data_IF_406151534319
#
_entry.id   IF_406151534319
#
_cell.length_a   1.000
_cell.length_b   1.000
_cell.length_c   1.000
_cell.angle_alpha   90.00
_cell.angle_beta   90.00
_cell.angle_gamma   90.00
#
_symmetry.space_group_name_H-M   'P 1'
#
loop_
_entity.id
_entity.type
_entity.pdbx_description
1 polymer ?
#
# COMPACT_ATOMS: atom_id res chain seq x y z
N UNK A 1 10.47 -12.36 12.05
CA UNK A 1 12.01 -12.59 10.50
C UNK A 1 12.91 -13.09 11.00
N UNK A 2 13.56 -13.03 9.98
CA UNK A 2 15.45 -13.76 10.31
C UNK A 2 16.10 -13.28 8.54
N UNK A 3 17.21 -13.10 8.75
CA UNK A 3 18.15 -12.86 8.19
C UNK A 3 19.20 -14.11 7.20
N UNK A 4 19.42 -15.15 7.81
CA UNK A 4 19.72 -16.21 7.26
C UNK A 4 19.23 -17.83 6.85
N UNK A 5 19.40 -18.23 6.27
CA UNK A 5 18.98 -19.15 5.62
C UNK A 5 19.09 -20.48 6.95
N UNK A 6 17.94 -21.37 7.47
CA UNK A 6 18.17 -21.95 8.41
C UNK A 6 18.30 -21.66 9.90
N UNK A 7 18.05 -20.57 9.63
CA UNK A 7 18.39 -19.60 11.15
C UNK A 7 17.08 -19.95 11.91
N UNK A 8 15.87 -20.00 11.49
CA UNK A 8 14.70 -20.46 12.25
C UNK A 8 13.93 -21.64 11.77
N UNK A 9 12.86 -22.04 12.93
CA UNK A 9 12.10 -23.03 12.00
C UNK A 9 10.70 -22.46 11.87
N UNK A 10 10.56 -22.71 10.30
CA UNK A 10 9.42 -21.72 9.88
C UNK A 10 7.94 -22.05 10.81
N UNK A 11 7.43 -23.22 11.09
CA UNK A 11 6.55 -23.31 11.98
C UNK A 11 6.38 -22.93 13.14
N UNK A 12 7.70 -23.45 13.86
CA UNK A 12 7.31 -22.40 15.10
C UNK A 12 6.91 -21.06 15.13
N UNK A 13 7.45 -20.15 14.06
CA UNK A 13 7.82 -18.94 14.32
C UNK A 13 6.78 -18.39 13.61
N UNK A 14 6.06 -18.67 12.54
CA UNK A 14 4.58 -18.54 11.71
C UNK A 14 3.76 -19.27 12.85
N UNK A 15 3.51 -19.88 13.80
CA UNK A 15 2.57 -20.17 15.22
C UNK A 15 2.72 -19.23 15.60
N UNK A 16 3.76 -18.84 15.99
CA UNK A 16 4.05 -18.12 17.13
C UNK A 16 3.39 -16.17 16.82
N UNK A 17 3.70 -15.95 15.71
CA UNK A 17 3.14 -14.61 15.17
C UNK A 17 1.31 -14.97 14.84
N UNK A 18 1.09 -16.19 14.24
CA UNK A 18 -0.44 -16.22 14.49
C UNK A 18 -0.98 -16.10 15.69
N UNK A 19 -0.41 -17.19 16.36
CA UNK A 19 -1.02 -17.28 17.78
C UNK A 19 -0.83 -15.48 18.42
N UNK A 20 0.05 -15.11 18.61
CA UNK A 20 0.39 -13.81 19.05
C UNK A 20 -0.44 -12.92 18.47
N UNK A 21 -0.69 -12.69 17.08
CA UNK A 21 -1.42 -11.73 16.89
C UNK A 21 -3.40 -12.51 17.09
N UNK A 22 -3.90 -13.60 16.96
CA UNK A 22 -4.96 -14.12 17.45
C UNK A 22 -5.33 -13.65 19.22
N UNK A 23 -4.28 -13.72 19.83
CA UNK A 23 -4.29 -13.14 21.03
C UNK A 23 -4.76 -11.62 21.31
N UNK A 24 -4.27 -11.02 20.55
CA UNK A 24 -4.15 -9.55 20.63
C UNK A 24 -5.32 -9.19 20.11
N UNK A 25 -5.77 -9.79 19.36
CA UNK A 25 -7.28 -9.71 18.51
C UNK A 25 -8.13 -9.94 19.56
N UNK A 26 -8.42 -10.91 20.27
CA UNK A 26 -9.10 -11.79 20.83
C UNK A 26 -9.54 -10.89 21.89
N UNK A 27 -8.48 -10.20 22.90
CA UNK A 27 -8.20 -9.34 23.87
C UNK A 27 -8.87 -7.93 23.52
N UNK A 28 -8.39 -7.21 22.22
CA UNK A 28 -9.28 -6.28 21.94
C UNK A 28 -9.98 -6.51 20.88
N UNK A 29 -11.23 -7.06 20.74
CA UNK A 29 -12.47 -7.52 20.27
C UNK A 29 -13.26 -6.91 19.29
N UNK A 30 -13.07 -5.24 20.21
CA UNK A 30 -13.85 -4.02 20.09
C UNK A 30 -12.57 -3.04 19.25
N UNK A 31 -11.53 -2.94 18.95
CA UNK A 31 -10.38 -2.16 18.34
C UNK A 31 -10.08 -3.12 17.15
N UNK A 32 -10.09 -2.50 15.82
CA UNK A 32 -9.15 -2.47 14.35
C UNK A 32 -7.77 -2.76 14.79
N UNK A 33 -7.12 -3.89 14.43
CA UNK A 33 -5.53 -4.09 14.54
C UNK A 33 -5.40 -4.23 13.30
N UNK A 34 -4.50 -3.05 12.94
CA UNK A 34 -4.03 -3.11 11.30
C UNK A 34 -2.21 -3.25 11.14
N UNK A 35 -2.27 -4.44 9.95
CA UNK A 35 -1.17 -5.11 10.28
C UNK A 35 -0.33 -4.14 9.05
N UNK A 36 0.68 -3.45 9.31
CA UNK A 36 1.33 -2.99 8.43
C UNK A 36 2.71 -4.38 7.86
N UNK A 37 2.56 -4.37 6.91
CA UNK A 37 3.76 -5.30 6.20
C UNK A 37 4.45 -4.75 5.45
N UNK A 38 6.12 -5.14 5.66
CA UNK A 38 6.45 -4.59 5.09
C UNK A 38 8.17 -5.66 4.67
N UNK A 39 8.60 -5.87 3.01
CA UNK A 39 9.12 -6.70 2.64
C UNK A 39 10.71 -7.17 3.90
N UNK A 40 11.53 -6.29 3.93
CA UNK A 40 12.53 -6.42 4.93
C UNK A 40 12.97 -4.85 6.11
N UNK A 41 13.97 -5.31 6.66
CA UNK A 41 13.93 -3.54 7.85
C UNK A 41 13.29 -4.01 8.76
N UNK A 42 14.24 -4.15 9.94
CA UNK A 42 15.26 -4.22 9.77
C UNK A 42 16.07 -6.22 9.58
N UNK A 43 15.21 -6.87 9.55
CA UNK A 43 15.72 -8.21 9.07
C UNK A 43 15.30 -7.91 8.02
N UNK A 44 16.57 -9.22 6.84
CA UNK A 44 16.63 -9.39 5.74
C UNK A 44 15.31 -9.96 5.18
N UNK A 45 14.29 -10.76 5.84
CA UNK A 45 13.29 -11.51 5.48
C UNK A 45 12.18 -10.87 6.23
N UNK A 46 11.06 -9.96 6.82
CA UNK A 46 10.20 -10.13 7.51
C UNK A 46 8.85 -11.44 6.92
N UNK A 47 8.43 -11.57 7.67
CA UNK A 47 6.67 -12.73 7.83
C UNK A 47 5.75 -12.12 6.93
N UNK A 48 5.27 -10.93 7.97
CA UNK A 48 4.51 -10.16 6.74
C UNK A 48 5.35 -9.09 5.55
N UNK A 49 5.96 -10.28 5.16
CA UNK A 49 6.95 -9.19 3.55
C UNK A 49 5.98 -8.55 2.33
N UNK A 50 4.77 -9.24 2.32
CA UNK A 50 3.80 -8.42 1.24
C UNK A 50 2.32 -9.13 1.16
N UNK A 51 1.75 -7.87 1.01
CA UNK A 51 0.00 -7.95 1.51
C UNK A 51 -0.28 -9.32 1.11
N UNK A 52 -0.05 -9.75 -0.01
CA UNK A 52 -1.00 -11.47 -0.08
C UNK A 52 -0.57 -12.40 1.21
N UNK A 53 0.51 -12.59 1.80
CA UNK A 53 1.15 -12.92 3.34
C UNK A 53 0.15 -12.56 4.35
N UNK A 54 0.16 -11.29 4.81
CA UNK A 54 -1.12 -10.67 5.09
C UNK A 54 -2.49 -11.18 5.04
N UNK A 55 -2.82 -10.99 3.86
CA UNK A 55 -3.74 -11.75 3.53
C UNK A 55 -4.06 -13.23 4.10
N UNK A 56 -3.14 -13.40 3.85
CA UNK A 56 -3.04 -15.10 4.00
C UNK A 56 -3.74 -15.36 5.61
N UNK A 57 -2.31 -14.54 6.40
CA UNK A 57 -2.40 -14.71 7.75
C UNK A 57 -4.06 -14.42 8.09
N UNK A 58 -4.82 -12.94 7.91
CA UNK A 58 -6.09 -12.67 8.19
C UNK A 58 -6.96 -14.17 7.87
N UNK A 59 -6.76 -14.69 6.59
CA UNK A 59 -7.51 -15.36 6.59
C UNK A 59 -7.59 -16.62 7.65
N UNK A 60 -6.26 -17.57 7.83
CA UNK A 60 -6.62 -18.47 8.46
C UNK A 60 -6.68 -18.22 10.42
N UNK A 61 -6.66 -16.94 10.31
CA UNK A 61 -6.90 -16.63 12.15
C UNK A 61 -8.56 -16.39 12.20
N UNK A 62 -9.65 -15.86 10.80
CA UNK A 62 -10.74 -15.42 10.65
C UNK A 62 -11.48 -14.66 11.47
N UNK A 63 -10.52 -13.56 12.33
CA UNK A 63 -10.99 -12.97 13.07
C UNK A 63 -11.61 -11.50 12.56
N UNK A 64 -12.60 -10.49 13.08
CA UNK A 64 -13.57 -9.62 12.29
C UNK A 64 -12.51 -8.59 12.41
N UNK A 65 -11.47 -8.56 12.96
CA UNK A 65 -11.23 -7.03 13.64
C UNK A 65 -9.86 -6.68 13.17
N UNK A 66 -9.21 -7.58 12.71
CA UNK A 66 -7.86 -8.01 12.02
C UNK A 66 -8.00 -7.09 10.34
N UNK A 67 -6.89 -5.85 10.29
CA UNK A 67 -7.25 -5.98 8.62
C UNK A 67 -5.40 -5.48 8.52
N UNK A 68 -5.44 -4.74 7.37
CA UNK A 68 -4.02 -4.27 6.81
C UNK A 68 -3.75 -2.91 6.64
N UNK A 69 -2.69 -2.62 7.16
CA UNK A 69 -2.48 -0.79 6.88
C UNK A 69 -1.59 -1.16 5.74
N UNK A 70 -2.10 -0.53 3.89
CA UNK A 70 -0.88 -0.91 3.27
C UNK A 70 -0.12 0.78 3.24
N UNK A 71 1.59 0.53 3.02
CA UNK A 71 1.73 1.63 3.35
C UNK A 71 2.24 1.46 1.59
N UNK A 72 2.51 2.45 0.94
CA UNK A 72 3.33 3.27 -0.51
C UNK A 72 4.44 2.53 -0.66
N UNK A 73 4.88 2.99 -0.06
CA UNK A 73 6.42 2.53 -0.08
C UNK A 73 6.78 0.80 -0.02
N UNK A 74 6.42 0.38 1.19
CA UNK A 74 6.61 -0.90 1.22
C UNK A 74 5.93 -2.25 0.66
N UNK A 75 5.01 -1.35 -0.29
CA UNK A 75 4.25 -2.23 -1.50
C UNK A 75 5.28 -2.03 -2.89
N UNK A 76 5.69 -0.60 -2.82
CA UNK A 76 6.71 -0.71 -4.07
C UNK A 76 8.04 -1.57 -3.96
N UNK A 77 8.25 -1.87 -3.14
CA UNK A 77 9.66 -2.71 -2.13
C UNK A 77 9.62 -4.07 -2.43
N UNK A 78 8.04 -4.39 -2.05
CA UNK A 78 7.76 -5.39 -2.62
C UNK A 78 7.73 -6.21 -3.66
N UNK A 79 7.45 -5.17 -4.58
CA UNK A 79 7.85 -5.26 -5.87
C UNK A 79 6.13 -6.03 -6.11
N UNK A 80 5.08 -5.25 -5.54
CA UNK A 80 3.72 -5.21 -5.71
C UNK A 80 3.32 -3.77 -6.76
N UNK A 81 2.24 -4.45 -7.39
CA UNK A 81 1.63 -3.16 -7.94
C UNK A 81 0.39 -2.11 -6.43
N UNK A 82 0.76 -1.26 -6.13
CA UNK A 82 -0.19 -0.68 -4.92
C UNK A 82 -1.35 -0.46 -5.30
N UNK A 83 -1.97 -0.19 -6.48
CA UNK A 83 -3.57 -0.43 -6.98
C UNK A 83 -3.92 -1.54 -7.14
N UNK A 84 -3.47 -2.46 -7.03
CA UNK A 84 -3.94 -4.08 -6.89
C UNK A 84 -4.17 -3.99 -5.72
N UNK A 85 -3.14 -4.02 -5.15
CA UNK A 85 -3.27 -4.15 -3.30
C UNK A 85 -4.20 -3.75 -2.92
N UNK A 86 -4.42 -2.08 -3.17
CA UNK A 86 -5.61 -1.74 -2.78
C UNK A 86 -7.15 -2.45 -2.96
N UNK A 87 -6.73 -2.75 -4.21
CA UNK A 87 -8.35 -3.04 -4.84
C UNK A 87 -8.52 -4.39 -3.84
N UNK A 88 -7.09 -5.72 -4.32
CA UNK A 88 -8.18 -6.96 -3.54
C UNK A 88 -7.76 -6.27 -1.77
N UNK A 89 -7.39 -5.94 -1.38
CA UNK A 89 -7.24 -5.63 0.24
C UNK A 89 -9.08 -4.96 0.76
N UNK A 90 -9.21 -4.37 0.03
CA UNK A 90 -10.82 -3.26 -0.17
C UNK A 90 -11.55 -4.58 -0.66
N UNK A 91 -11.71 -5.07 -1.51
CA UNK A 91 -12.73 -6.22 -1.70
C UNK A 91 -12.69 -7.39 -0.70
N UNK A 92 -11.68 -7.87 0.47
CA UNK A 92 -11.90 -8.75 1.28
C UNK A 92 -12.23 -7.46 2.91
N UNK A 93 -12.31 -6.29 2.09
CA UNK A 93 -12.85 -5.46 3.88
C UNK A 93 -12.15 -5.53 4.79
N UNK A 94 -10.38 -6.04 4.39
CA UNK A 94 -9.35 -5.60 5.29
C UNK A 94 -8.38 -4.35 5.25
N UNK A 95 -8.43 -3.57 4.22
CA UNK A 95 -8.01 -2.26 3.97
C UNK A 95 -8.09 -1.65 4.75
N UNK A 96 -7.53 -1.32 6.14
CA UNK A 96 -7.76 -0.42 7.43
C UNK A 96 -6.95 0.97 7.25
N UNK A 97 -6.17 1.24 6.75
CA UNK A 97 -5.37 2.25 7.10
C UNK A 97 -4.34 2.45 5.69
N UNK A 98 -3.68 3.68 5.60
CA UNK A 98 -3.15 3.85 4.15
C UNK A 98 -1.79 4.54 4.96
N UNK A 99 -0.56 4.41 4.78
CA UNK A 99 0.54 5.66 4.83
C UNK A 99 1.26 5.83 3.30
N UNK A 100 1.17 6.49 3.20
CA UNK A 100 1.53 7.41 1.96
C UNK A 100 2.70 8.48 1.88
N UNK A 101 3.70 7.60 1.09
CA UNK A 101 4.63 8.24 0.54
C UNK A 101 5.60 8.11 -0.66
N UNK A 102 6.54 8.02 -0.82
CA UNK A 102 7.34 7.61 -2.32
C UNK A 102 8.75 6.91 -1.97
N UNK A 103 9.30 6.05 -2.80
CA UNK A 103 10.71 5.09 -2.81
C UNK A 103 10.94 5.11 -4.36
N UNK A 104 12.39 4.51 -4.35
CA UNK A 104 12.30 3.48 -5.56
C UNK A 104 12.70 2.43 -5.75
N UNK A 105 11.95 1.76 -4.61
CA UNK A 105 11.66 0.47 -4.79
C UNK A 105 12.55 -0.49 -4.38
N UNK A 106 13.91 -0.24 -4.17
CA UNK A 106 14.69 -0.71 -3.43
C UNK A 106 14.90 -0.74 -1.68
N UNK A 107 14.48 0.11 -1.48
CA UNK A 107 14.19 0.23 0.03
C UNK A 107 12.98 1.67 0.53
N UNK A 108 12.38 0.80 1.60
CA UNK A 108 11.51 2.14 2.37
C UNK A 108 12.31 3.40 2.20
N UNK A 109 12.52 4.43 1.51
CA UNK A 109 13.35 5.15 1.30
C UNK A 109 12.61 6.25 1.79
N UNK A 110 11.32 6.22 2.21
CA UNK A 110 9.93 7.52 3.13
C UNK A 110 10.73 8.79 2.15
N UNK A 111 10.61 8.98 1.33
CA UNK A 111 10.26 10.21 0.01
C UNK A 111 9.34 10.98 0.37
N UNK A 112 8.86 12.31 0.24
CA UNK A 112 7.55 12.82 -0.34
C UNK A 112 6.76 12.08 -1.21
N UNK A 113 5.31 11.72 -0.68
CA UNK A 113 4.26 11.25 -1.56
C UNK A 113 3.94 11.79 -2.63
N UNK A 114 4.50 11.22 -3.56
CA UNK A 114 3.49 11.17 -5.04
C UNK A 114 4.83 12.44 -5.86
N UNK A 115 6.38 12.10 -5.24
CA UNK A 115 7.22 13.07 -6.02
C UNK A 115 8.21 12.33 -6.74
N UNK A 116 8.14 10.75 -6.83
CA UNK A 116 9.22 9.78 -7.97
C UNK A 116 8.39 8.78 -8.69
N UNK A 117 7.11 8.48 -7.93
CA UNK A 117 6.07 7.59 -8.92
C UNK A 117 4.91 7.64 -9.67
N UNK A 118 4.78 8.74 -10.39
CA UNK A 118 3.69 9.62 -11.03
C UNK A 118 2.45 8.75 -11.23
N UNK A 119 3.02 8.41 -12.01
CA UNK A 119 1.64 7.34 -12.49
C UNK A 119 1.29 5.72 -11.70
N UNK A 120 2.35 5.42 -10.71
CA UNK A 120 1.60 4.26 -9.78
C UNK A 120 1.11 5.37 -8.59
N UNK A 121 1.50 6.14 -8.27
CA UNK A 121 0.69 7.30 -7.42
C UNK A 121 -0.69 7.51 -8.00
N UNK A 122 -0.82 7.81 -9.60
CA UNK A 122 -2.18 8.09 -9.74
C UNK A 122 -3.27 6.79 -9.89
N UNK A 123 -2.58 5.53 -9.74
CA UNK A 123 -3.35 4.20 -10.01
C UNK A 123 -3.69 3.76 -8.58
N UNK A 124 -2.60 4.64 -7.78
CA UNK A 124 -3.09 3.68 -6.74
C UNK A 124 -4.31 5.03 -5.93
N UNK A 125 -4.12 5.96 -5.89
CA UNK A 125 -5.43 7.21 -5.60
C UNK A 125 -6.71 6.95 -6.65
N UNK A 126 -6.50 5.95 -7.51
CA UNK A 126 -7.56 5.70 -8.49
C UNK A 126 -8.40 4.96 -7.92
N UNK A 127 -6.98 3.63 -7.25
CA UNK A 127 -7.94 2.26 -7.11
C UNK A 127 -8.89 2.70 -5.23
N UNK A 128 -8.07 3.50 -4.93
CA UNK A 128 -8.44 4.45 -3.52
C UNK A 128 -9.89 4.85 -3.49
N UNK A 129 -10.13 5.76 -4.56
CA UNK A 129 -11.71 6.16 -5.11
C UNK A 129 -12.17 4.89 -5.37
N UNK A 130 -11.98 4.41 -5.98
CA UNK A 130 -12.45 3.02 -6.98
C UNK A 130 -13.23 2.33 -5.68
N UNK A 131 -12.44 2.25 -4.63
CA UNK A 131 -12.96 1.00 -3.37
C UNK A 131 -13.30 1.56 -2.15
N UNK A 132 -14.47 3.68 -2.61
CA UNK A 132 -14.80 3.74 -1.71
C UNK A 132 -13.89 3.64 -0.52
N UNK A 133 -12.66 4.11 0.09
CA UNK A 133 -11.60 3.83 0.93
C UNK A 133 -12.27 5.26 1.88
N UNK A 134 -12.87 5.20 3.39
CA UNK A 134 -13.30 6.10 4.10
C UNK A 134 -12.04 6.45 5.08
N UNK A 135 -11.08 6.41 4.74
CA UNK A 135 -10.32 6.03 5.89
C UNK A 135 -9.24 6.99 5.28
N UNK A 136 -7.98 7.57 6.21
CA UNK A 136 -6.78 8.78 6.43
C UNK A 136 -5.99 8.20 5.18
N UNK A 137 -5.36 9.12 4.40
CA UNK A 137 -4.04 8.91 3.67
C UNK A 137 -3.03 9.75 4.35
N UNK A 138 -2.61 9.01 5.66
CA UNK A 138 -1.58 9.38 6.56
C UNK A 138 0.15 9.27 5.96
N UNK A 139 0.76 10.96 6.30
CA UNK A 139 2.15 10.64 5.57
C UNK A 139 3.04 9.78 6.72
N UNK A 140 3.89 8.69 6.22
CA UNK A 140 4.70 7.95 6.89
C UNK A 140 5.78 8.59 6.31
N UNK A 141 6.91 9.79 6.59
CA UNK A 141 7.93 10.40 6.08
C UNK A 141 9.04 10.08 6.26
N UNK A 142 10.37 10.51 5.96
CA UNK A 142 11.21 11.10 6.81
C UNK A 142 11.88 11.69 6.42
N UNK A 143 11.79 13.26 5.82
CA UNK A 143 12.27 13.85 5.77
C UNK A 143 14.05 14.40 5.92
N UNK A 144 14.77 13.83 5.78
CA UNK A 144 16.24 14.06 6.44
C UNK A 144 16.88 14.73 5.85
N UNK A 145 16.24 15.47 5.14
CA UNK A 145 17.53 16.98 4.27
C UNK A 145 16.26 17.80 3.85
N UNK A 146 15.32 17.68 4.27
CA UNK A 146 13.98 19.18 4.11
C UNK A 146 13.35 19.37 5.24
N UNK A 147 13.14 20.46 5.27
CA UNK A 147 12.81 21.10 6.89
C UNK A 147 11.19 20.27 6.70
N UNK A 148 10.60 19.42 8.17
CA UNK A 148 9.67 18.77 8.08
C UNK A 148 8.23 19.06 8.03
N UNK A 149 7.68 20.63 7.95
CA UNK A 149 6.64 21.21 7.93
C UNK A 149 6.73 21.40 6.27
N UNK A 150 7.93 21.44 5.63
CA UNK A 150 7.93 22.16 3.88
C UNK A 150 7.57 20.61 3.67
N UNK A 151 8.02 19.39 4.04
CA UNK A 151 7.91 18.21 3.49
C UNK A 151 6.49 18.03 3.05
N UNK A 152 5.75 18.03 4.41
CA UNK A 152 4.54 17.95 4.53
C UNK A 152 3.68 18.59 3.67
N UNK A 153 3.74 19.85 3.62
CA UNK A 153 3.11 20.98 2.88
C UNK A 153 3.09 20.26 1.52
N UNK A 154 4.56 19.73 0.83
CA UNK A 154 4.67 19.09 -0.41
C UNK A 154 3.96 17.99 -0.86
N UNK A 155 3.97 17.11 0.31
CA UNK A 155 3.34 15.73 0.10
C UNK A 155 1.49 16.26 0.11
N UNK A 156 0.81 16.91 0.87
CA UNK A 156 -0.34 18.10 0.70
C UNK A 156 -0.38 18.29 -0.81
N UNK A 157 0.18 18.83 -1.44
CA UNK A 157 0.13 19.58 -2.27
C UNK A 157 -0.27 18.47 -3.73
N UNK A 158 1.19 17.32 -3.56
CA UNK A 158 1.35 16.94 -4.62
C UNK A 158 0.19 15.75 -4.66
N UNK A 159 -0.27 15.08 -3.62
CA UNK A 159 -1.88 14.24 -3.28
C UNK A 159 -2.88 15.05 -3.91
N UNK A 160 -3.29 16.77 -3.80
CA UNK A 160 -4.57 17.38 -3.76
C UNK A 160 -4.00 17.42 -5.64
N UNK A 161 -2.77 17.66 -6.08
CA UNK A 161 -2.76 17.92 -7.84
C UNK A 161 -3.02 16.97 -8.19
N UNK A 162 -2.12 15.46 -7.82
CA UNK A 162 -2.94 13.97 -8.34
C UNK A 162 -3.89 14.24 -8.39
N UNK A 163 -4.98 13.81 -7.37
CA UNK A 163 -6.53 13.57 -7.14
C UNK A 163 -7.13 14.30 -8.89
N UNK A 164 -6.79 16.10 -8.52
CA UNK A 164 -7.46 16.69 -9.55
C UNK A 164 -7.10 16.09 -11.02
N UNK A 165 -5.74 16.09 -11.29
CA UNK A 165 -5.63 14.48 -12.32
C UNK A 165 -6.55 14.00 -12.70
N UNK A 166 -6.50 13.43 -11.88
CA UNK A 166 -7.33 11.87 -11.31
C UNK A 166 -8.69 11.92 -12.14
N UNK A 167 -8.91 12.74 -11.39
CA UNK A 167 -10.80 13.79 -12.37
C UNK A 167 -10.29 13.82 -13.15
N UNK A 168 -9.67 13.90 -14.24
CA UNK A 168 -9.44 14.57 -15.58
C UNK A 168 -9.73 13.53 -16.54
N UNK A 169 -8.89 12.67 -16.15
CA UNK A 169 -8.86 11.35 -16.63
C UNK A 169 -10.27 10.71 -17.20
N UNK A 170 -10.37 10.79 -19.05
CA UNK A 170 -11.80 9.88 -19.51
C UNK A 170 -11.58 8.53 -19.25
N UNK A 171 -12.17 8.34 -18.10
CA UNK A 171 -12.69 6.84 -17.28
C UNK A 171 -13.66 5.64 -18.20
N UNK A 172 -14.67 6.59 -19.39
CA UNK A 172 -14.52 5.31 -20.42
C UNK A 172 -13.54 5.02 -21.03
N UNK A 173 -13.06 5.84 -21.70
CA UNK A 173 -11.70 5.45 -22.43
C UNK A 173 -10.89 4.60 -21.88
N UNK A 174 -10.23 4.76 -20.84
CA UNK A 174 -9.89 3.71 -19.75
C UNK A 174 -10.28 2.60 -19.29
N UNK A 175 -11.86 2.25 -19.35
CA UNK A 175 -12.31 1.09 -19.22
C UNK A 175 -12.40 0.23 -20.25
N UNK A 176 -12.47 0.97 -21.52
CA UNK A 176 -12.54 0.21 -23.12
C UNK A 176 -11.35 -0.49 -23.61
N UNK A 177 -10.07 0.55 -23.01
CA UNK A 177 -8.70 0.10 -22.89
C UNK A 177 -8.19 -1.15 -21.99
N UNK A 178 -8.81 -1.41 -20.93
CA UNK A 178 -9.21 -2.34 -19.92
C UNK A 178 -9.57 -3.03 -20.22
N UNK A 179 -10.34 -3.24 -20.85
CA UNK A 179 -11.22 -4.81 -21.53
C UNK A 179 -10.76 -5.21 -22.84
N UNK A 180 -9.85 -4.55 -23.53
CA UNK A 180 -9.45 -5.48 -24.88
C UNK A 180 -7.94 -5.77 -24.14
N UNK A 181 -7.45 -5.07 -22.44
CA UNK A 181 -5.82 -5.33 -22.35
C UNK A 181 -5.15 -4.59 -23.54
N UNK A 182 -5.88 -3.71 -23.69
CA UNK A 182 -4.73 -2.41 -24.95
C UNK A 182 -3.69 -1.80 -23.85
N UNK A 183 -2.84 -2.00 -23.90
CA UNK A 183 -1.88 -0.90 -23.40
C UNK A 183 -1.72 0.39 -24.17
N UNK A 184 -1.82 0.18 -25.04
CA UNK A 184 -1.47 2.19 -25.69
C UNK A 184 -2.91 3.04 -25.26
N UNK A 185 -4.37 1.88 -25.57
CA UNK A 185 -5.44 2.58 -25.41
C UNK A 185 -5.34 3.24 -23.72
N UNK A 186 -5.08 2.17 -23.25
CA UNK A 186 -5.19 2.71 -21.35
C UNK A 186 -3.92 3.94 -21.42
N UNK A 187 -2.70 3.98 -21.75
CA UNK A 187 -1.91 4.87 -21.64
C UNK A 187 -2.35 5.78 -22.15
N UNK A 188 -2.83 6.10 -23.61
CA UNK A 188 -3.15 7.30 -23.93
C UNK A 188 -4.92 7.98 -22.88
N UNK A 189 -5.38 7.70 -22.69
CA UNK A 189 -6.24 7.96 -21.93
C UNK A 189 -5.35 8.79 -20.44
N UNK A 190 -4.60 7.60 -19.96
CA UNK A 190 -3.97 8.48 -18.88
C UNK A 190 -3.31 9.78 -19.11
N UNK A 191 -2.60 9.04 -20.05
CA UNK A 191 -1.29 10.46 -20.46
C UNK A 191 -1.79 11.96 -20.68
N UNK A 192 -2.62 11.92 -20.89
CA UNK A 192 -3.43 13.36 -21.47
C UNK A 192 -3.37 14.30 -20.35
N UNK A 193 -3.66 13.66 -19.18
CA UNK A 193 -3.71 14.45 -17.89
C UNK A 193 -2.24 14.96 -17.52
N UNK A 194 -0.79 14.65 -17.82
CA UNK A 194 -0.07 14.62 -17.55
C UNK A 194 0.60 15.86 -18.83
N UNK A 195 0.45 15.15 -19.91
CA UNK A 195 1.08 15.65 -21.01
C UNK A 195 0.03 16.56 -21.96
N UNK A 196 -0.45 17.92 -21.55
CA UNK A 196 -1.01 18.81 -22.37
C UNK A 196 -1.12 19.59 -23.05
#
# INVERSE_FOLDING_TARGET
GFDYPFQVDYDIEWNLLMESVREIADYGSQVKISLEYKLKEPRQYLFLGNAFRSLYLIKALNRKNIGVTVDFGHALMAKENPGEVVSILSREKVLYNIHFNDAYREWDDDLMAGSTNLYETLEFLYYIEKSDYQGYLGFDIFPYRIHPVRALELCTRNTLDLYRLLHEIDKDSLLKGQEKMDAADTHQAVRKVFFK
#
